data_IF_905549945326
#
_entry.id   IF_905549945326
#
_cell.length_a   1.000
_cell.length_b   1.000
_cell.length_c   1.000
_cell.angle_alpha   90.00
_cell.angle_beta   90.00
_cell.angle_gamma   90.00
#
_symmetry.space_group_name_H-M   'P 1'
#
loop_
_entity.id
_entity.type
_entity.pdbx_description
1 polymer ?
#
# COMPACT_ATOMS: atom_id res chain seq x y z
N UNK A 1 51.25 -47.42 -13.07
CA UNK A 1 51.05 -45.48 -12.95
C UNK A 1 49.79 -45.58 -13.28
N UNK A 2 49.03 -45.07 -11.85
CA UNK A 2 47.55 -45.13 -11.68
C UNK A 2 47.59 -43.31 -11.34
N UNK A 3 46.86 -42.77 -12.05
CA UNK A 3 46.18 -41.67 -12.33
C UNK A 3 44.99 -41.56 -11.49
N UNK A 4 44.74 -40.95 -10.19
CA UNK A 4 43.77 -40.66 -9.50
C UNK A 4 42.97 -39.32 -9.70
N UNK A 5 42.29 -39.10 -10.56
CA UNK A 5 41.24 -38.07 -10.85
C UNK A 5 40.61 -37.85 -9.72
N UNK A 6 41.17 -36.54 -8.94
CA UNK A 6 40.45 -35.93 -7.16
C UNK A 6 39.15 -35.00 -8.30
N UNK A 7 38.20 -35.55 -8.30
CA UNK A 7 37.42 -35.12 -8.55
C UNK A 7 36.40 -34.35 -7.19
N UNK A 8 36.80 -33.08 -7.11
CA UNK A 8 36.33 -32.14 -6.03
C UNK A 8 34.91 -31.61 -6.98
N UNK A 9 34.10 -32.40 -6.24
CA UNK A 9 32.48 -32.37 -6.03
C UNK A 9 32.03 -31.23 -4.98
N UNK A 10 32.85 -29.93 -6.16
CA UNK A 10 32.19 -28.78 -5.36
C UNK A 10 30.54 -28.30 -5.18
N UNK A 11 30.20 -29.19 -4.58
CA UNK A 11 28.47 -29.16 -3.29
C UNK A 11 28.63 -27.46 -3.76
N UNK A 12 28.03 -26.62 -4.85
CA UNK A 12 27.45 -25.06 -4.37
C UNK A 12 26.36 -25.21 -3.64
N UNK A 13 26.49 -25.14 -2.20
CA UNK A 13 25.44 -24.39 -1.74
C UNK A 13 24.64 -23.58 -2.26
N UNK A 14 24.00 -23.62 -2.71
CA UNK A 14 23.17 -21.98 -2.83
C UNK A 14 22.13 -22.16 -1.74
N UNK A 15 22.40 -21.32 -0.70
CA UNK A 15 22.39 -21.15 0.54
C UNK A 15 20.99 -19.88 -0.27
N UNK A 16 20.31 -19.98 -0.54
CA UNK A 16 19.20 -18.99 -0.72
C UNK A 16 18.77 -18.17 0.24
N UNK A 17 19.39 -17.20 0.49
CA UNK A 17 19.00 -16.28 1.72
C UNK A 17 17.83 -15.87 1.11
N UNK A 18 16.76 -15.93 1.55
CA UNK A 18 15.35 -15.13 1.49
C UNK A 18 15.80 -13.83 2.47
N UNK A 19 16.48 -12.75 2.15
CA UNK A 19 17.10 -11.59 2.51
C UNK A 19 15.99 -10.89 2.39
N UNK A 20 14.41 -11.23 1.62
CA UNK A 20 13.64 -10.49 1.53
C UNK A 20 12.26 -9.94 2.60
N UNK A 21 12.82 -10.20 3.95
CA UNK A 21 12.37 -10.02 5.47
C UNK A 21 12.59 -8.77 5.96
N UNK A 22 13.99 -7.63 5.68
CA UNK A 22 13.75 -6.66 6.29
C UNK A 22 14.31 -5.21 5.49
N UNK A 23 14.34 -5.49 4.71
CA UNK A 23 14.80 -4.04 3.73
C UNK A 23 13.21 -2.93 4.19
N UNK A 24 13.60 -2.25 5.11
CA UNK A 24 13.13 -1.35 5.44
C UNK A 24 12.94 -0.50 4.49
N UNK A 25 11.44 -0.52 3.66
CA UNK A 25 10.97 0.72 2.33
C UNK A 25 10.25 1.81 2.66
N UNK A 26 11.09 2.65 3.19
CA UNK A 26 11.10 4.07 2.97
C UNK A 26 9.98 4.56 1.91
N UNK A 27 9.54 5.27 1.97
CA UNK A 27 8.29 5.96 1.19
C UNK A 27 7.75 7.30 1.41
N UNK A 28 7.89 8.17 0.20
CA UNK A 28 7.37 9.20 0.41
C UNK A 28 5.84 9.85 -0.46
N UNK A 29 5.49 8.69 -0.48
CA UNK A 29 4.05 8.81 -1.50
C UNK A 29 3.19 7.38 -1.71
N UNK A 30 2.09 7.38 -2.26
CA UNK A 30 1.05 6.14 -2.30
C UNK A 30 0.20 6.88 -3.42
N UNK A 31 0.13 6.09 -4.50
CA UNK A 31 -0.93 6.01 -5.24
C UNK A 31 -2.07 5.38 -4.95
N UNK A 32 -3.36 5.99 -4.56
CA UNK A 32 -4.33 5.27 -4.37
C UNK A 32 -5.49 5.29 -5.77
N UNK A 33 -5.93 3.57 -5.98
CA UNK A 33 -6.86 3.33 -7.34
C UNK A 33 -7.81 2.21 -7.22
N UNK A 34 -9.32 2.71 -7.22
CA UNK A 34 -10.66 1.82 -6.68
C UNK A 34 -10.92 2.04 -8.24
N UNK A 35 -11.90 0.81 -8.27
CA UNK A 35 -12.53 0.61 -9.42
C UNK A 35 -13.60 -0.08 -8.90
N UNK A 36 -15.10 -0.35 -9.41
CA UNK A 36 -15.87 -0.86 -9.05
C UNK A 36 -16.90 -0.22 -8.44
N UNK A 37 -17.35 -0.71 -7.12
CA UNK A 37 -17.86 0.09 -6.15
C UNK A 37 -17.58 0.77 -5.43
N UNK A 38 -17.28 2.19 -5.95
CA UNK A 38 -16.61 2.98 -5.39
C UNK A 38 -17.34 3.64 -4.24
N UNK A 39 -18.48 4.14 -4.78
CA UNK A 39 -19.48 4.70 -3.21
C UNK A 39 -19.70 3.71 -2.03
N UNK A 40 -18.82 2.54 -1.73
CA UNK A 40 -18.92 2.21 -0.90
C UNK A 40 -17.63 2.28 0.06
N UNK A 41 -16.68 2.54 -0.53
CA UNK A 41 -15.77 3.73 0.41
C UNK A 41 -16.22 5.02 0.96
N UNK A 42 -16.39 5.45 2.14
CA UNK A 42 -17.01 6.10 2.68
C UNK A 42 -15.95 6.85 3.04
N UNK A 43 -14.70 6.37 3.55
CA UNK A 43 -13.52 7.59 3.17
C UNK A 43 -11.87 6.42 3.23
N UNK A 44 -11.20 7.28 3.35
CA UNK A 44 -9.60 6.84 3.24
C UNK A 44 -9.03 7.77 4.18
N UNK A 45 -7.93 7.04 5.07
CA UNK A 45 -7.59 7.47 6.13
C UNK A 45 -5.66 7.29 6.04
N UNK A 46 -5.13 7.95 5.94
CA UNK A 46 -3.37 8.13 5.70
C UNK A 46 -2.94 8.90 7.34
N UNK A 47 -1.84 7.67 7.74
CA UNK A 47 -1.36 7.97 8.92
C UNK A 47 -0.21 7.70 8.85
N UNK A 48 0.57 8.12 9.72
CA UNK A 48 1.90 7.77 9.70
C UNK A 48 2.64 8.21 10.93
N UNK A 49 3.85 7.90 11.12
CA UNK A 49 4.78 8.53 12.33
C UNK A 49 6.49 8.25 11.59
N UNK A 50 6.84 9.63 12.40
CA UNK A 50 8.23 10.44 11.62
C UNK A 50 9.05 9.96 12.73
N UNK A 51 10.10 9.09 12.37
CA UNK A 51 10.99 8.85 13.35
C UNK A 51 12.15 9.96 13.81
N UNK A 52 11.84 11.19 12.78
CA UNK A 52 12.86 12.23 13.13
C UNK A 52 12.22 13.00 14.18
N UNK A 53 11.12 12.61 14.63
CA UNK A 53 10.64 13.75 15.82
C UNK A 53 10.02 14.81 15.31
N UNK A 54 10.04 14.86 13.66
CA UNK A 54 9.48 16.26 12.76
C UNK A 54 7.57 15.92 12.54
N UNK A 55 6.86 16.78 12.39
CA UNK A 55 5.83 16.89 11.83
C UNK A 55 5.55 16.05 10.92
N UNK A 56 4.69 15.02 10.83
CA UNK A 56 4.51 14.23 9.25
C UNK A 56 3.42 15.35 8.44
N UNK A 57 3.04 15.37 7.76
CA UNK A 57 2.38 16.51 6.44
C UNK A 57 2.01 15.18 5.12
N UNK A 58 0.81 14.79 5.24
CA UNK A 58 0.25 14.63 3.95
C UNK A 58 0.08 15.90 2.50
N UNK A 59 0.64 15.67 1.27
CA UNK A 59 0.61 16.63 0.87
C UNK A 59 -0.69 16.27 -0.97
N UNK A 60 -1.72 16.84 -0.85
CA UNK A 60 -2.96 16.17 -1.85
C UNK A 60 -3.00 17.38 -2.74
N UNK A 61 -2.84 17.50 -3.93
CA UNK A 61 -3.57 18.87 -4.44
C UNK A 61 -2.89 19.86 -4.29
N UNK A 62 -1.47 19.96 -4.07
CA UNK A 62 -0.76 20.88 -3.71
C UNK A 62 -0.77 21.57 -2.34
N UNK A 63 -2.37 20.84 -1.56
CA UNK A 63 -2.17 21.28 -0.05
C UNK A 63 -1.93 20.54 1.12
N UNK A 64 -1.37 21.19 2.46
CA UNK A 64 -0.75 20.10 2.91
C UNK A 64 -1.45 19.93 4.02
N UNK A 65 -1.50 18.54 4.96
CA UNK A 65 -2.34 18.15 5.79
C UNK A 65 -2.00 17.67 6.59
N UNK A 66 -2.02 17.28 8.34
CA UNK A 66 -1.27 17.13 9.43
C UNK A 66 -1.96 15.38 9.91
N UNK A 67 -1.41 14.52 9.94
CA UNK A 67 -1.50 13.03 10.15
C UNK A 67 -2.25 13.25 11.24
N UNK A 68 -3.65 12.56 11.44
CA UNK A 68 -4.41 11.75 10.33
C UNK A 68 -4.60 12.61 8.78
N UNK A 69 -4.48 12.21 8.02
CA UNK A 69 -5.56 12.77 6.81
C UNK A 69 -6.90 11.85 6.29
N UNK A 70 -7.91 12.63 6.17
CA UNK A 70 -9.04 11.78 5.30
C UNK A 70 -9.58 12.67 4.41
N UNK A 71 -9.53 11.49 3.42
CA UNK A 71 -10.08 11.58 1.82
C UNK A 71 -11.27 10.93 1.68
N UNK A 72 -11.87 11.42 0.85
CA UNK A 72 -13.15 11.08 0.54
C UNK A 72 -13.27 10.90 -0.83
N UNK A 73 -13.66 10.13 -1.48
CA UNK A 73 -13.41 9.08 -2.57
C UNK A 73 -14.77 9.95 -3.25
N UNK A 74 -14.40 10.98 -4.76
CA UNK A 74 -15.79 11.14 -5.34
C UNK A 74 -15.81 10.03 -6.54
N UNK A 75 -17.10 9.48 -6.57
CA UNK A 75 -17.65 8.53 -7.02
C UNK A 75 -18.45 8.72 -8.38
N UNK A 76 -17.85 9.34 -9.84
CA UNK A 76 -18.03 10.02 -10.64
C UNK A 76 -18.18 8.95 -11.73
N UNK A 77 -17.25 7.57 -11.41
CA UNK A 77 -17.57 6.58 -12.68
C UNK A 77 -16.99 5.36 -12.50
N UNK A 78 -17.23 4.91 -11.33
CA UNK A 78 -16.95 3.59 -10.79
C UNK A 78 -15.09 3.05 -10.88
N UNK A 79 -14.42 4.60 -10.71
CA UNK A 79 -13.05 4.71 -10.52
C UNK A 79 -12.59 5.83 -9.82
N UNK A 80 -11.83 6.01 -9.35
CA UNK A 80 -11.16 6.72 -8.52
C UNK A 80 -9.77 6.54 -8.31
N UNK A 81 -9.05 7.99 -8.29
CA UNK A 81 -7.43 7.59 -8.52
C UNK A 81 -7.24 8.96 -7.76
N UNK A 82 -6.18 9.04 -6.43
CA UNK A 82 -5.25 10.06 -6.10
C UNK A 82 -4.16 9.85 -5.29
N UNK A 83 -3.04 10.71 -5.89
CA UNK A 83 -1.58 10.63 -5.30
C UNK A 83 -1.72 11.83 -4.44
N UNK A 84 -1.37 10.62 -2.94
CA UNK A 84 -0.66 11.69 -1.51
C UNK A 84 0.84 11.56 -1.74
N UNK A 85 1.35 12.28 -1.02
CA UNK A 85 3.22 12.46 -0.88
C UNK A 85 3.34 12.92 0.92
N UNK A 86 4.37 12.47 1.31
CA UNK A 86 4.53 13.59 2.13
C UNK A 86 5.32 14.45 2.05
N UNK A 87 5.79 15.00 3.32
CA UNK A 87 6.78 15.78 3.64
C UNK A 87 8.07 15.42 3.55
N UNK A 88 7.95 13.91 4.39
CA UNK A 88 9.27 13.20 4.64
C UNK A 88 9.23 12.03 4.20
N UNK A 89 10.79 11.13 4.19
CA UNK A 89 10.62 9.69 4.11
C UNK A 89 10.38 8.83 5.32
N UNK A 90 8.83 7.96 5.36
CA UNK A 90 9.01 7.31 6.02
C UNK A 90 8.70 5.54 5.86
N UNK A 91 9.19 5.08 6.90
CA UNK A 91 8.84 3.91 6.52
C UNK A 91 7.46 3.05 7.43
N UNK A 92 6.92 4.23 8.16
CA UNK A 92 5.68 3.53 9.09
C UNK A 92 4.45 4.19 8.36
N UNK A 93 4.15 4.30 7.19
CA UNK A 93 3.08 4.98 6.38
C UNK A 93 1.68 3.81 6.18
N UNK A 94 0.77 4.35 6.75
CA UNK A 94 -0.84 3.32 6.62
C UNK A 94 -1.94 3.89 6.04
N UNK A 95 -2.44 3.53 5.24
CA UNK A 95 -4.06 3.54 4.25
C UNK A 95 -5.05 2.91 4.77
N UNK A 96 -6.02 3.34 5.56
CA UNK A 96 -7.24 2.69 6.21
C UNK A 96 -8.51 2.91 5.38
N UNK A 97 -8.72 2.16 4.63
CA UNK A 97 -9.88 2.50 3.61
C UNK A 97 -11.06 1.96 4.90
N UNK A 98 -12.48 2.73 5.09
CA UNK A 98 -13.45 2.43 5.72
C UNK A 98 -14.46 1.94 4.42
N UNK A 99 -15.36 0.82 4.48
CA UNK A 99 -15.89 0.56 3.58
C UNK A 99 -17.53 0.05 4.27
N UNK A 100 -18.63 0.66 3.45
CA UNK A 100 -19.75 0.37 4.40
C UNK A 100 -20.62 0.32 2.77
N UNK A 101 -21.48 -1.18 2.82
CA UNK A 101 -22.86 -0.80 1.85
C UNK A 101 -23.81 -0.59 2.40
N UNK A 102 -24.44 0.44 2.24
CA UNK A 102 -25.94 0.73 2.95
C UNK A 102 -27.24 0.22 1.65
N UNK A 103 -26.63 -0.73 0.73
CA UNK A 103 -27.41 -1.07 -0.95
C UNK A 103 -27.99 -2.70 -0.07
N UNK A 104 -28.98 -2.75 -0.65
CA UNK A 104 -29.90 -4.21 -0.48
C UNK A 104 -29.05 -5.80 -1.59
N UNK A 105 -28.00 -5.07 -1.97
CA UNK A 105 -26.92 -5.84 -2.93
C UNK A 105 -25.77 -5.81 -2.49
N UNK A 106 -25.45 -6.97 -2.65
CA UNK A 106 -23.40 -7.06 -2.78
C UNK A 106 -23.11 -6.36 -3.57
N UNK A 107 -21.80 -5.22 -3.19
CA UNK A 107 -21.50 -4.59 -4.20
C UNK A 107 -19.71 -4.81 -4.02
N UNK A 108 -19.00 -5.49 -4.99
CA UNK A 108 -17.79 -5.77 -5.53
C UNK A 108 -16.94 -4.03 -5.99
N UNK A 109 -15.43 -4.25 -4.56
CA UNK A 109 -14.62 -2.89 -5.28
C UNK A 109 -13.52 -3.83 -4.99
N UNK A 110 -12.47 -3.07 -5.89
CA UNK A 110 -10.81 -3.68 -6.38
C UNK A 110 -10.28 -1.89 -5.71
N UNK A 111 -9.61 -2.45 -4.57
CA UNK A 111 -8.60 -1.27 -4.39
C UNK A 111 -6.83 -1.55 -4.93
N UNK A 112 -6.61 -0.80 -5.20
CA UNK A 112 -5.20 -0.68 -5.62
C UNK A 112 -4.32 0.22 -4.79
N UNK A 113 -3.27 -0.19 -4.03
CA UNK A 113 -2.43 0.65 -3.59
C UNK A 113 -0.65 0.57 -3.85
N UNK A 114 -0.42 1.38 -4.36
CA UNK A 114 0.84 1.78 -4.82
C UNK A 114 2.29 2.45 -3.95
N UNK A 115 2.66 2.16 -3.40
CA UNK A 115 4.10 2.87 -2.61
C UNK A 115 5.22 3.55 -3.72
N UNK A 116 5.59 4.61 -3.18
CA UNK A 116 6.26 5.56 -4.02
C UNK A 116 7.73 6.37 -3.14
N UNK A 117 8.71 6.13 -3.67
CA UNK A 117 9.76 6.71 -2.99
C UNK A 117 10.61 7.25 -4.50
N UNK A 118 10.61 8.45 -4.47
CA UNK A 118 11.12 9.91 -5.18
C UNK A 118 10.29 9.52 -6.37
N UNK A 119 9.18 9.49 -6.58
CA UNK A 119 8.30 9.34 -7.87
C UNK A 119 8.35 7.80 -8.42
N UNK A 120 9.58 7.21 -7.87
CA UNK A 120 9.14 5.51 -8.49
C UNK A 120 8.63 4.79 -7.80
N UNK A 121 7.40 3.90 -8.22
CA UNK A 121 6.51 2.63 -7.55
C UNK A 121 7.63 1.83 -7.16
N UNK A 122 7.60 1.27 -5.91
CA UNK A 122 8.87 0.20 -4.70
C UNK A 122 8.09 -0.76 -4.75
N UNK A 123 6.34 -0.30 -4.12
CA UNK A 123 5.65 -1.86 -3.55
C UNK A 123 4.16 -1.36 -4.25
N UNK A 124 3.61 -2.45 -4.66
CA UNK A 124 2.12 -2.50 -4.82
C UNK A 124 1.58 -3.39 -4.27
N UNK A 125 -0.22 -3.46 -3.66
CA UNK A 125 -0.58 -4.38 -3.59
C UNK A 125 -2.15 -3.89 -4.33
N UNK A 126 -2.51 -5.33 -4.11
CA UNK A 126 -3.90 -4.99 -5.05
C UNK A 126 -5.33 -5.93 -4.23
N UNK A 127 -6.05 -5.37 -4.28
CA UNK A 127 -6.97 -6.76 -3.36
C UNK A 127 -8.87 -6.55 -3.98
N UNK A 128 -9.17 -7.66 -4.17
CA UNK A 128 -10.83 -7.35 -4.60
C UNK A 128 -11.52 -7.82 -2.88
N UNK A 129 -12.61 -6.87 -2.55
CA UNK A 129 -13.02 -7.28 -1.88
C UNK A 129 -15.11 -7.35 -2.65
N UNK A 130 -15.58 -8.14 -1.88
CA UNK A 130 -17.09 -7.83 -1.55
C UNK A 130 -17.53 -7.70 -0.47
N UNK A 131 -18.22 -6.58 -0.29
CA UNK A 131 -19.42 -6.06 0.56
C UNK A 131 -20.46 -6.82 0.81
N UNK A 132 -20.72 -7.37 1.27
CA UNK A 132 -22.10 -7.32 1.60
C UNK A 132 -23.33 -6.72 2.21
N UNK A 133 -24.69 -6.64 2.16
CA UNK A 133 -25.39 -5.25 2.13
C UNK A 133 -25.66 -5.61 3.92
N UNK A 134 -25.92 -4.35 4.31
CA UNK A 134 -25.95 -3.47 5.09
C UNK A 134 -24.74 -3.69 6.77
N UNK A 135 -23.16 -4.05 5.68
CA UNK A 135 -22.32 -4.41 6.10
C UNK A 135 -21.37 -3.49 5.66
N UNK A 136 -19.77 -3.31 6.93
CA UNK A 136 -18.88 -2.27 6.64
C UNK A 136 -17.74 -3.13 6.99
N UNK A 137 -16.26 -3.03 6.23
CA UNK A 137 -15.24 -3.09 6.46
C UNK A 137 -13.98 -2.45 6.48
N UNK A 138 -13.18 -2.86 7.57
CA UNK A 138 -11.77 -1.98 7.35
C UNK A 138 -11.02 -2.57 6.76
N UNK A 139 -10.65 -1.83 5.73
CA UNK A 139 -8.76 -2.67 5.63
C UNK A 139 -8.02 -1.86 5.90
N UNK A 140 -6.39 -2.48 6.14
CA UNK A 140 -5.73 -1.55 6.93
C UNK A 140 -4.02 -2.23 5.31
N UNK A 141 -3.72 -1.01 5.38
CA UNK A 141 -2.29 -1.25 4.49
C UNK A 141 -1.27 -0.52 4.86
N UNK A 142 -0.38 -1.53 5.25
CA UNK A 142 1.08 -0.90 5.50
C UNK A 142 2.46 -1.23 4.41
N UNK A 143 3.36 -0.12 4.61
CA UNK A 143 4.19 -0.79 3.91
C UNK A 143 5.03 -1.12 4.78
#
# INVERSE_FOLDING_TARGET
MKNILFIILFSMLITSCNDDEHAVKQVNGCIIRLSGAVEVVSKIEFSGISDTGKDLFFIHNEEKHLSPYTLIPDDTNNKYEAEVHTNIISDDIRTIFYLENKQQQSKKITIEVLWMLDGNIIKKKTSTKEILPDNGLTLVYHI
#
